data_IF_430998824527
#
_entry.id   IF_430998824527
#
_cell.length_a   1.000
_cell.length_b   1.000
_cell.length_c   1.000
_cell.angle_alpha   90.00
_cell.angle_beta   90.00
_cell.angle_gamma   90.00
#
_symmetry.space_group_name_H-M   'P 1'
#
loop_
_entity.id
_entity.type
_entity.pdbx_description
1 polymer ?
#
# COMPACT_ATOMS: atom_id res chain seq x y z
N UNK A 1 19.47 -9.98 15.18
CA UNK A 1 17.50 -10.50 15.71
C UNK A 1 16.99 -10.29 14.46
N UNK A 2 16.91 -9.19 13.60
CA UNK A 2 15.65 -9.44 12.74
C UNK A 2 16.29 -10.56 11.19
N UNK A 3 17.19 -10.84 11.04
CA UNK A 3 17.52 -11.82 10.04
C UNK A 3 17.73 -13.31 10.38
N UNK A 4 17.83 -13.25 11.97
CA UNK A 4 17.46 -14.78 12.60
C UNK A 4 16.45 -15.06 12.38
N UNK A 5 15.06 -14.01 13.02
CA UNK A 5 13.77 -14.10 12.73
C UNK A 5 13.52 -14.27 11.24
N UNK A 6 14.12 -13.84 9.98
CA UNK A 6 13.72 -14.19 8.91
C UNK A 6 14.13 -15.66 8.26
N UNK A 7 15.55 -16.07 8.74
CA UNK A 7 15.82 -17.64 8.51
C UNK A 7 14.80 -18.36 9.25
N UNK A 8 14.59 -18.30 10.14
CA UNK A 8 13.73 -19.34 11.05
C UNK A 8 12.39 -19.47 10.68
N UNK A 9 11.63 -18.60 9.99
CA UNK A 9 10.52 -18.31 9.40
C UNK A 9 10.39 -18.73 7.67
N UNK A 10 11.75 -18.70 6.97
CA UNK A 10 12.12 -18.91 5.93
C UNK A 10 11.74 -17.59 4.87
N UNK A 11 10.82 -17.02 5.26
CA UNK A 11 10.60 -15.85 4.64
C UNK A 11 10.55 -14.48 4.96
N UNK A 12 10.51 -12.95 3.77
CA UNK A 12 10.53 -11.74 5.02
C UNK A 12 9.27 -11.36 6.02
N UNK A 13 9.50 -10.84 6.90
CA UNK A 13 8.41 -10.43 8.17
C UNK A 13 8.32 -9.15 9.03
N UNK A 14 7.19 -8.92 8.69
CA UNK A 14 7.49 -7.28 9.77
C UNK A 14 7.50 -8.06 11.43
N UNK A 15 8.08 -6.89 12.22
CA UNK A 15 8.94 -6.78 12.68
C UNK A 15 8.45 -5.77 13.79
N UNK A 16 7.93 -5.64 14.98
CA UNK A 16 7.38 -5.14 16.24
C UNK A 16 8.48 -5.31 17.44
N UNK A 17 9.10 -4.51 17.76
CA UNK A 17 10.31 -4.27 19.03
C UNK A 17 10.12 -3.37 19.36
N UNK A 18 10.32 -3.75 20.73
CA UNK A 18 10.06 -2.53 22.10
C UNK A 18 11.98 -2.53 22.92
N UNK A 19 12.31 -1.34 23.20
CA UNK A 19 13.28 -1.45 24.12
C UNK A 19 12.93 -1.07 25.44
N UNK A 20 13.31 -2.21 26.43
CA UNK A 20 13.60 -1.22 27.76
C UNK A 20 14.30 -0.44 27.91
N UNK A 21 13.52 0.61 29.14
CA UNK A 21 14.22 2.14 28.93
C UNK A 21 15.65 2.10 29.16
N UNK A 22 16.15 3.19 29.72
CA UNK A 22 17.45 3.31 29.59
C UNK A 22 18.01 3.20 31.15
N UNK A 23 19.34 2.07 31.38
CA UNK A 23 19.68 1.89 32.61
C UNK A 23 20.31 3.16 33.62
N UNK A 24 20.60 4.17 32.36
CA UNK A 24 21.13 5.57 33.21
C UNK A 24 20.37 6.53 34.17
N UNK A 25 19.30 6.34 32.91
CA UNK A 25 17.73 7.02 33.73
C UNK A 25 16.82 6.38 35.20
N UNK A 26 16.66 4.71 34.82
CA UNK A 26 16.53 4.19 35.61
C UNK A 26 16.84 2.75 36.04
N UNK A 27 17.80 2.73 36.73
CA UNK A 27 18.87 1.00 37.36
C UNK A 27 17.77 0.05 37.37
N UNK A 28 16.55 0.08 36.79
CA UNK A 28 15.16 -1.45 36.62
C UNK A 28 15.40 -1.70 34.82
N UNK A 29 15.52 -0.53 34.21
CA UNK A 29 15.61 -0.73 33.04
C UNK A 29 16.86 -1.55 32.67
N UNK A 30 16.68 -2.26 31.62
CA UNK A 30 17.82 -3.25 31.22
C UNK A 30 18.90 -2.38 29.59
N UNK A 31 17.79 -1.70 29.29
CA UNK A 31 18.24 -1.34 27.72
C UNK A 31 18.22 -2.39 26.50
N UNK A 32 17.22 -3.91 27.06
CA UNK A 32 17.50 -4.97 26.09
C UNK A 32 16.25 -4.05 24.90
N UNK A 33 16.42 -5.45 23.66
CA UNK A 33 15.46 -5.08 23.01
C UNK A 33 14.26 -6.53 22.67
N UNK A 34 13.51 -6.10 22.81
CA UNK A 34 12.32 -7.00 22.81
C UNK A 34 11.73 -7.45 21.91
N UNK A 35 11.45 -8.30 20.70
CA UNK A 35 10.44 -8.68 19.74
C UNK A 35 8.90 -8.57 20.58
N UNK A 36 8.04 -7.79 20.27
CA UNK A 36 7.09 -7.65 20.61
C UNK A 36 5.82 -8.46 19.66
N UNK A 37 6.16 -8.72 18.23
CA UNK A 37 5.36 -8.93 17.33
C UNK A 37 6.14 -9.80 16.48
N UNK A 38 6.23 -10.65 15.72
CA UNK A 38 6.88 -10.91 14.31
C UNK A 38 5.45 -11.44 13.28
N UNK A 39 5.34 -11.16 12.35
CA UNK A 39 4.30 -11.77 11.43
C UNK A 39 4.94 -11.42 9.83
N UNK A 40 4.24 -12.67 8.88
CA UNK A 40 4.47 -12.68 7.64
C UNK A 40 4.12 -11.58 7.11
N UNK A 41 5.39 -11.01 6.32
CA UNK A 41 4.74 -10.06 4.80
C UNK A 41 4.18 -10.57 4.11
N UNK A 42 2.80 -10.76 4.31
CA UNK A 42 1.61 -11.46 3.19
C UNK A 42 1.47 -10.04 1.96
N UNK A 43 0.98 -10.95 1.02
CA UNK A 43 0.48 -10.33 -0.06
C UNK A 43 1.60 -9.79 -1.21
N UNK A 44 3.27 -10.51 -1.06
CA UNK A 44 4.31 -11.01 -2.21
C UNK A 44 4.47 -12.17 -2.56
N UNK A 45 4.09 -12.42 -3.88
CA UNK A 45 4.31 -14.27 -4.27
C UNK A 45 5.69 -14.20 -4.40
N UNK A 46 6.45 -13.46 -4.00
CA UNK A 46 7.99 -13.69 -4.02
C UNK A 46 8.35 -12.04 -3.72
N UNK A 47 8.52 -11.97 -2.31
CA UNK A 47 9.21 -10.71 -1.79
C UNK A 47 10.30 -10.44 -2.59
N UNK A 48 11.20 -11.23 -3.32
CA UNK A 48 12.36 -10.59 -3.83
C UNK A 48 12.17 -10.02 -5.24
N UNK A 49 11.13 -10.24 -6.23
CA UNK A 49 10.20 -9.93 -7.25
C UNK A 49 9.14 -9.45 -7.09
N UNK A 50 9.04 -8.41 -8.00
CA UNK A 50 8.09 -7.11 -7.99
C UNK A 50 7.63 -6.51 -9.29
N UNK A 51 6.44 -6.90 -9.34
CA UNK A 51 6.13 -6.48 -10.79
C UNK A 51 4.80 -5.47 -10.27
N UNK A 52 5.21 -4.27 -11.07
CA UNK A 52 4.28 -2.84 -11.34
C UNK A 52 3.95 -2.19 -12.49
N UNK A 53 3.21 -1.59 -12.56
CA UNK A 53 2.87 -0.59 -13.79
C UNK A 53 3.25 0.66 -13.54
N UNK A 54 3.81 1.26 -14.29
CA UNK A 54 4.85 2.16 -14.88
C UNK A 54 3.79 3.22 -15.28
N UNK A 55 3.55 4.66 -15.47
CA UNK A 55 2.53 5.52 -16.48
C UNK A 55 4.03 6.10 -17.56
N UNK A 56 3.38 6.04 -18.43
CA UNK A 56 3.88 6.09 -19.73
C UNK A 56 3.86 7.56 -20.39
N UNK A 57 2.52 8.25 -19.82
CA UNK A 57 2.27 9.11 -20.22
C UNK A 57 1.40 10.13 -19.14
N UNK A 58 1.25 11.59 -19.02
CA UNK A 58 0.78 11.78 -17.72
C UNK A 58 -1.23 12.89 -19.16
N UNK A 59 -1.79 12.54 -18.36
CA UNK A 59 -3.33 13.24 -18.53
C UNK A 59 -3.99 14.21 -17.85
N UNK A 60 -5.15 14.48 -17.78
CA UNK A 60 -5.56 15.42 -17.52
C UNK A 60 -5.78 14.84 -15.99
N UNK A 61 -5.08 15.79 -14.73
CA UNK A 61 -4.96 15.75 -13.20
C UNK A 61 -6.36 16.22 -13.19
N UNK A 62 -7.69 14.80 -12.20
CA UNK A 62 -8.76 15.22 -11.95
C UNK A 62 -8.52 15.27 -10.44
N UNK A 63 -7.91 15.04 -9.69
CA UNK A 63 -7.67 15.06 -8.10
C UNK A 63 -6.30 14.33 -7.66
N UNK A 64 -6.14 15.34 -6.72
CA UNK A 64 -4.79 14.96 -5.98
C UNK A 64 -5.32 14.04 -4.65
N UNK A 65 -3.79 13.10 -3.93
CA UNK A 65 -3.77 13.18 -2.48
C UNK A 65 -2.50 12.96 -2.12
N UNK A 66 -2.53 11.98 -1.19
CA UNK A 66 -1.24 11.17 -0.68
C UNK A 66 -1.24 9.93 -1.21
N UNK A 67 0.19 9.81 -2.15
CA UNK A 67 0.45 8.33 -1.98
C UNK A 67 0.36 7.56 -0.80
N UNK A 68 -0.16 5.95 -1.02
CA UNK A 68 -0.19 5.75 0.41
C UNK A 68 0.07 4.18 0.01
N UNK A 69 -0.03 3.69 -1.33
CA UNK A 69 0.32 2.10 -1.96
C UNK A 69 1.25 2.61 -3.14
N UNK A 70 2.11 1.45 -3.51
CA UNK A 70 2.73 1.64 -4.56
C UNK A 70 2.06 1.22 -6.21
N UNK A 71 2.62 1.80 -7.21
CA UNK A 71 2.60 1.85 -8.07
C UNK A 71 1.15 2.62 -9.34
N UNK A 72 0.82 2.26 -9.87
CA UNK A 72 -0.05 2.53 -10.68
C UNK A 72 -1.25 1.66 -10.55
N UNK A 73 -2.67 2.33 -10.50
CA UNK A 73 -3.84 1.02 -10.74
C UNK A 73 -4.93 1.88 -12.03
N UNK A 74 -5.11 0.83 -12.58
CA UNK A 74 -6.44 1.66 -13.70
C UNK A 74 -7.48 0.79 -13.96
N UNK A 75 -8.68 1.28 -14.04
CA UNK A 75 -10.10 0.78 -14.12
C UNK A 75 -11.22 1.87 -13.72
N UNK A 76 -12.47 1.03 -13.88
CA UNK A 76 -13.86 2.26 -13.49
C UNK A 76 -13.56 2.30 -12.32
N UNK A 77 -14.52 3.72 -11.83
CA UNK A 77 -14.65 4.19 -10.44
C UNK A 77 -15.62 3.27 -9.91
N UNK A 78 -15.90 3.15 -9.12
CA UNK A 78 -17.42 2.46 -7.98
C UNK A 78 -16.70 2.80 -6.79
N UNK A 79 -18.19 3.60 -6.45
CA UNK A 79 -18.33 4.43 -5.15
C UNK A 79 -18.71 3.48 -4.10
N UNK A 80 -18.45 3.47 -2.93
CA UNK A 80 -19.21 2.39 -2.12
C UNK A 80 -19.07 3.30 -0.81
N UNK A 81 -20.18 3.88 -0.04
CA UNK A 81 -20.21 4.67 1.00
C UNK A 81 -20.30 4.01 2.08
N UNK A 82 -20.73 2.73 2.18
CA UNK A 82 -20.80 1.57 4.28
C UNK A 82 -20.12 -0.13 3.01
N UNK A 83 -19.54 0.26 4.23
CA UNK A 83 -18.97 -1.38 3.99
C UNK A 83 -20.06 -2.99 4.00
N UNK A 84 -21.56 -2.17 4.07
CA UNK A 84 -22.59 -3.02 4.03
C UNK A 84 -22.93 -3.06 2.65
N UNK A 85 -22.40 -2.25 1.70
CA UNK A 85 -22.54 -2.58 0.63
C UNK A 85 -21.62 -3.22 -0.58
N UNK A 86 -20.68 -3.88 0.43
CA UNK A 86 -19.66 -4.56 -0.54
C UNK A 86 -19.40 -5.37 -1.72
N UNK A 87 -20.97 -6.38 -1.33
CA UNK A 87 -21.22 -7.36 -2.11
C UNK A 87 -21.14 -6.89 -3.87
N UNK A 88 -21.58 -5.62 -3.61
CA UNK A 88 -21.86 -4.89 -5.33
C UNK A 88 -20.56 -4.17 -6.11
N UNK A 89 -19.34 -4.40 -5.47
CA UNK A 89 -17.96 -4.45 -5.61
C UNK A 89 -17.46 -5.22 -6.90
N UNK A 90 -16.90 -4.70 -7.82
CA UNK A 90 -16.84 -5.35 -9.04
C UNK A 90 -15.25 -5.64 -8.78
N UNK A 91 -14.60 -6.70 -8.96
CA UNK A 91 -12.96 -7.01 -8.86
C UNK A 91 -12.72 -6.24 -10.02
N UNK A 92 -11.42 -5.60 -10.01
CA UNK A 92 -10.91 -4.57 -11.16
C UNK A 92 -11.38 -3.29 -11.53
N UNK A 93 -12.18 -2.59 -10.52
CA UNK A 93 -12.25 -1.87 -10.70
C UNK A 93 -11.72 -0.55 -9.17
N UNK A 94 -11.48 0.22 -9.93
CA UNK A 94 -10.99 1.50 -8.81
C UNK A 94 -12.11 1.11 -7.63
N UNK A 95 -12.07 1.06 -6.31
CA UNK A 95 -12.32 2.01 -5.04
C UNK A 95 -12.68 2.88 -4.73
N UNK A 96 -13.59 3.90 -4.52
CA UNK A 96 -13.93 5.01 -3.95
C UNK A 96 -14.85 4.89 -2.71
N UNK A 97 -14.29 5.84 -1.86
CA UNK A 97 -14.63 5.92 -0.50
C UNK A 97 -14.40 6.77 0.29
N UNK A 98 -15.15 7.19 1.38
CA UNK A 98 -15.04 8.13 2.21
C UNK A 98 -13.58 7.85 3.10
N UNK A 99 -13.50 7.19 3.55
CA UNK A 99 -13.04 5.90 4.40
C UNK A 99 -12.75 4.68 4.54
N UNK A 100 -12.32 3.70 5.33
CA UNK A 100 -11.89 2.27 5.21
C UNK A 100 -11.84 1.85 7.00
N UNK A 101 -12.44 1.24 7.35
CA UNK A 101 -12.25 -0.09 8.32
C UNK A 101 -11.96 -1.56 8.40
N UNK A 102 -11.68 -2.18 9.06
CA UNK A 102 -11.24 -3.52 8.45
C UNK A 102 -12.40 -4.34 8.19
N UNK A 103 -13.76 -4.11 7.98
CA UNK A 103 -14.43 -4.53 7.18
C UNK A 103 -14.18 -4.76 6.00
N UNK A 104 -13.75 -3.42 4.92
CA UNK A 104 -13.07 -3.21 3.95
C UNK A 104 -12.57 -3.99 3.21
N UNK A 105 -11.45 -4.71 3.98
CA UNK A 105 -10.43 -5.90 3.91
C UNK A 105 -10.62 -6.47 2.39
N UNK A 106 -11.38 -7.45 2.69
CA UNK A 106 -12.15 -8.31 1.20
C UNK A 106 -12.33 -7.88 0.03
N UNK A 107 -12.96 -6.26 0.07
CA UNK A 107 -13.34 -5.32 -1.62
C UNK A 107 -11.81 -4.77 -1.90
N UNK A 108 -11.08 -4.80 -0.63
CA UNK A 108 -9.70 -3.63 -1.41
C UNK A 108 -8.91 -4.73 -1.76
N UNK A 109 -8.71 -6.22 -1.47
CA UNK A 109 -8.51 -7.04 -2.45
C UNK A 109 -8.37 -6.87 -3.70
N UNK A 110 -9.58 -6.65 -4.21
CA UNK A 110 -10.19 -7.20 -5.65
C UNK A 110 -10.06 -6.02 -6.43
N UNK A 111 -9.62 -4.73 -5.60
CA UNK A 111 -9.43 -3.18 -6.53
C UNK A 111 -8.19 -2.97 -7.08
N UNK A 112 -8.31 -2.63 -7.96
CA UNK A 112 -7.61 -2.24 -9.25
C UNK A 112 -6.33 -0.88 -8.66
N UNK A 113 -7.08 -0.05 -7.86
CA UNK A 113 -6.73 1.14 -6.79
C UNK A 113 -7.55 1.38 -5.82
N UNK A 114 -7.17 2.03 -4.77
CA UNK A 114 -7.74 2.73 -3.89
C UNK A 114 -7.77 4.09 -3.71
N UNK A 115 -8.76 4.88 -3.40
CA UNK A 115 -9.39 6.22 -3.44
C UNK A 115 -9.76 6.86 -2.21
N UNK A 116 -9.70 7.56 -1.36
CA UNK A 116 -10.40 7.81 0.06
C UNK A 116 -10.50 9.32 0.14
N UNK A 117 -11.09 10.19 0.43
CA UNK A 117 -11.66 11.28 0.83
C UNK A 117 -10.39 11.76 1.72
N UNK A 118 -10.81 10.84 3.26
CA UNK A 118 -10.15 11.15 4.39
C UNK A 118 -8.79 9.86 4.01
N UNK A 119 -8.21 10.27 5.34
CA UNK A 119 -6.83 9.68 5.96
C UNK A 119 -5.57 10.19 5.07
N UNK A 120 -4.53 9.49 5.92
CA UNK A 120 -3.20 9.94 5.51
C UNK A 120 -2.65 8.62 5.41
N UNK A 121 -0.91 9.05 5.73
CA UNK A 121 0.15 7.64 5.30
C UNK A 121 -0.24 6.37 6.73
N UNK A 122 -0.75 7.15 7.69
CA UNK A 122 -1.15 5.77 8.91
C UNK A 122 -2.21 5.55 8.99
N UNK A 123 -3.31 5.85 7.98
CA UNK A 123 -4.90 5.30 8.43
C UNK A 123 -4.40 3.61 7.90
N UNK A 124 -5.99 2.85 7.88
CA UNK A 124 -6.54 2.15 7.45
C UNK A 124 -6.15 1.12 6.07
N UNK A 125 -6.81 2.32 5.00
CA UNK A 125 -6.61 2.30 3.91
C UNK A 125 -5.02 2.03 3.59
N UNK A 126 -4.30 3.24 3.98
CA UNK A 126 -2.88 3.32 3.76
C UNK A 126 -2.08 1.99 4.12
N UNK A 127 -2.20 1.77 5.42
CA UNK A 127 -1.41 0.55 5.58
C UNK A 127 -1.98 -0.77 5.02
N UNK A 128 -3.23 -1.26 4.57
CA UNK A 128 -3.81 -2.60 4.14
C UNK A 128 -3.38 -2.54 2.99
N UNK A 129 -3.44 -1.37 2.09
CA UNK A 129 -3.15 -1.20 0.56
C UNK A 129 -1.09 -1.46 0.25
N UNK A 130 -0.40 -0.87 1.37
CA UNK A 130 1.04 -0.99 1.14
C UNK A 130 1.16 -2.63 1.83
N UNK A 131 0.79 -3.26 2.44
CA UNK A 131 0.29 -4.75 2.65
C UNK A 131 -0.12 -5.59 1.50
N UNK A 132 -1.05 -5.26 0.82
CA UNK A 132 -1.51 -5.58 -0.41
C UNK A 132 -0.86 -5.45 -1.38
N UNK A 133 0.07 -4.60 -0.93
CA UNK A 133 0.33 -4.13 -2.90
C UNK A 133 -0.42 -3.39 -3.84
N UNK A 134 -1.38 -2.47 -3.49
CA UNK A 134 -2.33 -2.20 -4.28
C UNK A 134 -2.46 -0.51 -4.25
N UNK A 135 -2.47 0.21 -5.25
CA UNK A 135 -1.78 1.58 -5.44
C UNK A 135 -3.22 2.30 -4.81
N UNK A 136 -2.50 2.91 -3.99
CA UNK A 136 -3.51 3.68 -3.12
C UNK A 136 -3.31 5.02 -2.78
N UNK A 137 -4.87 6.11 -2.96
CA UNK A 137 -4.50 7.20 -2.63
C UNK A 137 -5.25 7.63 -1.69
N UNK A 138 -5.17 8.43 -0.35
CA UNK A 138 -5.43 8.93 0.40
C UNK A 138 -5.56 10.57 0.58
N UNK A 139 -6.67 10.73 1.23
CA UNK A 139 -6.33 12.03 1.57
C UNK A 139 -7.04 13.19 0.64
N UNK A 140 -7.95 12.89 -0.30
CA UNK A 140 -7.83 13.54 -1.42
C UNK A 140 -9.49 14.60 -1.34
N UNK A 141 -9.93 14.70 0.03
CA UNK A 141 -10.86 15.14 0.28
C UNK A 141 -12.27 15.19 -0.31
N UNK A 142 -12.02 15.05 -1.62
CA UNK A 142 -13.40 15.27 -2.88
C UNK A 142 -13.78 14.11 -3.47
N UNK A 143 -12.75 12.73 -3.48
CA UNK A 143 -12.75 11.52 -4.58
C UNK A 143 -14.88 11.46 -5.04
N UNK A 144 -15.12 11.40 -3.81
CA UNK A 144 -16.52 11.11 -3.83
C UNK A 144 -17.60 11.81 -4.56
N UNK A 145 -17.10 13.37 -4.55
CA UNK A 145 -17.96 14.09 -5.18
C UNK A 145 -17.49 14.37 -6.41
N UNK A 146 -16.56 14.34 -7.01
CA UNK A 146 -15.26 14.74 -8.47
C UNK A 146 -16.06 13.70 -9.21
N UNK A 147 -15.02 12.63 -8.47
CA UNK A 147 -15.44 11.04 -9.38
C UNK A 147 -17.44 10.38 -9.42
N UNK A 148 -18.14 9.46 -10.30
CA UNK A 148 -18.70 8.91 -10.76
C UNK A 148 -18.41 7.32 -11.03
N UNK A 149 -19.49 6.74 -10.62
CA UNK A 149 -19.57 5.44 -11.30
C UNK A 149 -19.44 5.45 -12.32
N UNK A 150 -18.57 4.57 -12.87
CA UNK A 150 -18.23 4.12 -14.30
C UNK A 150 -16.98 5.15 -15.11
N UNK A 151 -17.08 6.06 -14.24
CA UNK A 151 -15.69 7.02 -14.76
C UNK A 151 -14.62 5.86 -15.16
N UNK A 152 -13.71 6.17 -15.97
CA UNK A 152 -12.43 5.83 -16.40
C UNK A 152 -11.16 6.42 -15.57
N UNK A 153 -10.70 6.08 -14.77
CA UNK A 153 -9.20 6.61 -14.19
C UNK A 153 -8.02 5.75 -14.57
N UNK A 154 -7.13 6.54 -14.15
CA UNK A 154 -5.62 6.36 -13.65
C UNK A 154 -5.36 6.65 -12.51
N UNK A 155 -5.13 5.83 -11.32
CA UNK A 155 -4.38 6.52 -10.11
C UNK A 155 -2.53 6.37 -9.73
N UNK A 156 -2.44 7.04 -9.91
CA UNK A 156 -0.46 7.14 -9.96
C UNK A 156 -0.29 7.52 -8.68
N UNK A 157 0.74 6.37 -7.89
CA UNK A 157 1.00 6.58 -6.62
C UNK A 157 3.29 6.48 -6.77
N UNK A 158 3.89 6.66 -8.15
CA UNK A 158 4.75 6.49 -8.03
C UNK A 158 5.12 8.29 -8.32
N UNK A 159 4.52 9.23 -8.00
CA UNK A 159 4.79 10.46 -8.36
C UNK A 159 6.57 10.44 -7.10
N UNK A 160 6.86 11.65 -7.19
CA UNK A 160 8.05 12.27 -6.62
C UNK A 160 7.39 13.01 -5.46
N UNK A 161 7.70 13.17 -4.34
CA UNK A 161 6.97 13.57 -2.75
C UNK A 161 5.91 13.26 -2.45
N UNK A 162 5.80 11.83 -2.92
CA UNK A 162 4.65 11.32 -1.90
C UNK A 162 3.21 11.52 -2.48
N UNK A 163 3.11 12.31 -3.56
CA UNK A 163 1.43 12.68 -3.94
C UNK A 163 1.19 11.84 -4.81
N UNK A 164 -0.46 11.59 -4.68
CA UNK A 164 -0.53 10.77 -5.47
C UNK A 164 -1.85 11.45 -6.88
N UNK A 165 -1.66 11.12 -7.60
CA UNK A 165 -2.79 11.71 -9.09
C UNK A 165 -3.79 10.68 -9.11
N UNK A 166 -4.91 11.28 -9.58
CA UNK A 166 -5.83 10.47 -10.47
C UNK A 166 -5.68 11.86 -11.55
N UNK A 167 -5.53 10.56 -12.87
CA UNK A 167 -5.97 11.25 -14.12
C UNK A 167 -7.59 10.57 -15.01
N UNK A 168 -7.63 11.39 -15.75
CA UNK A 168 -8.88 11.01 -16.30
C UNK A 168 -8.51 10.29 -17.56
N UNK A 169 -9.61 8.99 -17.42
CA UNK A 169 -9.37 7.86 -18.82
C UNK A 169 -7.99 6.69 -18.03
N UNK A 170 -8.01 5.74 -19.03
CA UNK A 170 -6.80 4.60 -18.70
C UNK A 170 -5.83 4.93 -19.77
N UNK A 171 -4.87 5.70 -19.25
CA UNK A 171 -3.51 6.14 -19.46
C UNK A 171 -2.63 4.91 -19.88
N UNK A 172 -1.63 4.85 -20.85
CA UNK A 172 -0.85 3.87 -21.18
C UNK A 172 0.40 3.35 -19.95
N UNK A 173 0.42 2.23 -19.49
CA UNK A 173 1.83 1.82 -18.97
C UNK A 173 2.37 0.97 -19.46
N UNK A 174 3.32 0.49 -18.71
CA UNK A 174 4.50 -0.60 -18.69
C UNK A 174 4.34 -1.38 -17.99
N UNK A 175 4.48 -2.52 -18.41
CA UNK A 175 4.42 -3.64 -16.94
C UNK A 175 6.44 -3.63 -16.53
N UNK A 176 6.60 -3.51 -15.51
CA UNK A 176 7.99 -3.77 -14.81
C UNK A 176 8.01 -4.45 -13.80
N UNK A 177 9.18 -5.34 -14.21
CA UNK A 177 9.70 -6.64 -12.83
C UNK A 177 10.76 -5.95 -12.59
N UNK A 178 10.66 -5.69 -11.10
CA UNK A 178 12.42 -5.26 -9.95
C UNK A 178 12.24 -6.68 -9.74
N UNK A 179 13.90 -7.70 -10.50
CA UNK A 179 13.89 -8.20 -9.25
C UNK A 179 15.14 -8.19 -8.30
N UNK A 180 15.18 -8.32 -7.14
CA UNK A 180 15.78 -8.01 -5.76
C UNK A 180 16.79 -8.98 -5.13
N UNK A 181 16.48 -10.20 -6.34
CA UNK A 181 17.70 -11.77 -6.02
C UNK A 181 18.73 -11.09 -6.10
N UNK A 182 19.45 -10.64 -7.03
CA UNK A 182 20.94 -10.15 -6.78
C UNK A 182 21.38 -9.17 -6.30
N UNK A 183 20.65 -8.46 -5.49
CA UNK A 183 21.16 -7.37 -4.29
C UNK A 183 21.27 -8.31 -3.02
N UNK A 184 19.60 -8.99 -2.87
CA UNK A 184 20.03 -9.91 -1.72
C UNK A 184 21.16 -11.27 -1.76
N UNK A 185 21.42 -11.37 -2.70
CA UNK A 185 22.53 -12.42 -2.76
C UNK A 185 24.24 -12.12 -3.08
N UNK A 186 24.22 -10.70 -2.94
CA UNK A 186 25.60 -9.79 -2.60
C UNK A 186 25.57 -9.36 -1.42
N UNK A 187 23.96 -8.84 -0.49
CA UNK A 187 24.76 -9.17 0.58
C UNK A 187 24.95 -10.15 1.80
N UNK A 188 24.43 -11.29 1.20
CA UNK A 188 24.92 -12.40 2.16
C UNK A 188 26.61 -12.58 1.68
N UNK A 189 27.08 -12.51 0.93
CA UNK A 189 28.44 -12.36 0.18
C UNK A 189 29.81 -11.54 0.60
N UNK A 190 28.92 -10.21 1.44
CA UNK A 190 29.22 -9.14 2.14
C UNK A 190 29.30 -9.29 3.90
N UNK A 191 28.76 -10.40 4.67
CA UNK A 191 28.21 -10.25 6.31
C UNK A 191 29.00 -11.61 6.39
#
# INVERSE_FOLDING_TARGET
MALLIEEQYGYPVDIEWAKDGDPSSDPRMTGELFIVQARPVTGLRDPLVRNFKKLLAKGEIVIEGLAAGPGVGQGRVQIIEEASHKERFVPGNVLVTTMTDPDWVSIMRKAAAIVTNQGGQKCHAAIVARELGIPCIVGTSSATRVLKDGDEITADCDTRGGRGLIYRGILPTEEVTLDLKPFYALKQQLS
#
